data_IF_767926096792
#
_entry.id   IF_767926096792
#
_cell.length_a   1.000
_cell.length_b   1.000
_cell.length_c   1.000
_cell.angle_alpha   90.00
_cell.angle_beta   90.00
_cell.angle_gamma   90.00
#
_symmetry.space_group_name_H-M   'P 1'
#
loop_
_entity.id
_entity.type
_entity.pdbx_description
1 polymer ?
#
# COMPACT_ATOMS: atom_id res chain seq x y z
N UNK A 1 12.97 -3.22 13.82
CA UNK A 1 11.39 -4.02 14.45
C UNK A 1 10.76 -2.75 14.53
N UNK A 2 10.33 -2.19 13.68
CA UNK A 2 9.73 -1.06 12.89
C UNK A 2 8.50 -2.14 12.30
N UNK A 3 7.37 -2.40 13.58
CA UNK A 3 6.36 -3.21 12.85
C UNK A 3 5.32 -2.50 11.67
N UNK A 4 4.79 -1.24 12.35
CA UNK A 4 4.01 -0.69 11.73
C UNK A 4 4.47 0.01 10.44
N UNK A 5 5.77 -0.50 10.06
CA UNK A 5 6.38 0.35 8.66
C UNK A 5 5.99 1.89 8.12
N UNK A 6 6.19 2.65 9.15
CA UNK A 6 6.32 4.24 9.47
C UNK A 6 7.61 4.46 9.54
N UNK A 7 9.07 3.93 9.45
CA UNK A 7 10.16 4.22 9.14
C UNK A 7 10.46 4.90 7.95
N UNK A 8 11.21 5.92 7.45
CA UNK A 8 11.23 6.50 6.42
C UNK A 8 12.40 5.76 5.53
N UNK A 9 12.64 4.63 5.77
CA UNK A 9 13.58 3.82 5.28
C UNK A 9 12.31 2.59 4.24
N UNK A 10 11.15 2.20 4.87
CA UNK A 10 10.35 1.48 4.63
C UNK A 10 9.56 2.44 3.80
N UNK A 11 9.23 3.53 4.05
CA UNK A 11 8.40 4.35 2.80
C UNK A 11 9.09 4.64 2.12
N UNK A 12 10.26 4.79 1.70
CA UNK A 12 11.62 4.56 0.74
C UNK A 12 11.28 3.26 -0.43
N UNK A 13 11.44 2.48 0.33
CA UNK A 13 11.25 1.04 -0.04
C UNK A 13 9.94 0.81 -0.84
N UNK A 14 8.82 1.27 -0.17
CA UNK A 14 7.37 1.11 -0.82
C UNK A 14 7.38 1.54 -2.02
N UNK A 15 7.87 3.06 -2.08
CA UNK A 15 7.26 4.44 -2.91
C UNK A 15 8.35 3.47 -4.00
N UNK A 16 9.53 2.96 -4.04
CA UNK A 16 10.68 2.27 -5.05
C UNK A 16 9.78 1.13 -5.84
N UNK A 17 8.33 0.90 -4.82
CA UNK A 17 7.79 -0.79 -5.18
C UNK A 17 8.58 -1.84 -5.14
N UNK A 18 9.60 -1.54 -4.55
CA UNK A 18 10.12 -3.41 -3.47
C UNK A 18 8.96 -2.86 -2.42
N UNK A 19 8.09 -4.71 -2.56
CA UNK A 19 7.33 -5.10 -2.00
C UNK A 19 7.91 -6.58 -1.24
N UNK A 20 8.82 -6.63 -1.21
CA UNK A 20 9.75 -7.95 -0.92
C UNK A 20 10.22 -7.46 0.32
N UNK A 21 9.89 -8.73 1.50
CA UNK A 21 11.12 -8.48 2.45
C UNK A 21 11.08 -7.85 3.57
N UNK A 22 9.55 -6.92 3.56
CA UNK A 22 9.83 -5.64 4.71
C UNK A 22 8.13 -5.03 4.94
N UNK A 23 7.56 -4.93 6.10
CA UNK A 23 6.39 -5.28 6.93
C UNK A 23 5.93 -3.78 6.27
N UNK A 24 4.66 -3.67 5.22
CA UNK A 24 3.90 -2.15 5.45
C UNK A 24 2.99 -1.76 5.98
N UNK A 25 2.93 -0.88 6.25
CA UNK A 25 1.55 -0.55 7.27
C UNK A 25 0.43 -1.14 7.48
N UNK A 26 -0.12 -1.76 8.40
CA UNK A 26 -1.22 -2.81 8.75
C UNK A 26 -2.45 -2.07 7.77
N UNK A 27 -3.04 -1.06 7.96
CA UNK A 27 -4.62 -0.49 7.67
C UNK A 27 -4.17 -0.71 6.23
N UNK A 28 -2.92 0.01 5.10
CA UNK A 28 -3.00 0.17 3.68
C UNK A 28 -3.01 -1.50 3.57
N UNK A 29 -2.11 -2.52 4.02
CA UNK A 29 -2.60 -3.74 3.76
C UNK A 29 -4.02 -4.81 4.20
N UNK A 30 -4.62 -4.13 5.29
CA UNK A 30 -5.71 -4.77 5.25
C UNK A 30 -6.90 -4.31 4.26
N UNK A 31 -6.70 -2.79 3.66
CA UNK A 31 -7.38 -2.97 2.82
C UNK A 31 -6.95 -3.01 1.36
N UNK A 32 -5.90 -3.45 0.78
CA UNK A 32 -5.57 -4.11 -0.10
C UNK A 32 -5.97 -5.38 0.02
N UNK A 33 -5.75 -6.52 1.50
CA UNK A 33 -6.40 -7.64 1.11
C UNK A 33 -7.79 -7.44 1.16
N UNK A 34 -8.91 -6.81 1.63
CA UNK A 34 -9.83 -6.79 1.17
C UNK A 34 -10.59 -6.24 0.15
N UNK A 35 -9.67 -5.52 -0.58
CA UNK A 35 -9.87 -5.62 -2.46
C UNK A 35 -9.73 -7.43 -2.96
N UNK A 36 -8.83 -7.26 -2.34
CA UNK A 36 -8.29 -8.87 -3.27
C UNK A 36 -9.79 -9.53 -2.84
N UNK A 37 -10.10 -9.59 -1.27
CA UNK A 37 -11.40 -11.13 -1.27
C UNK A 37 -12.40 -10.45 -2.41
N UNK A 38 -12.67 -9.86 -2.65
CA UNK A 38 -13.57 -9.35 -3.42
C UNK A 38 -13.63 -10.32 -4.64
N UNK A 39 -12.40 -10.44 -5.66
CA UNK A 39 -11.86 -11.20 -6.76
C UNK A 39 -12.18 -9.98 -8.06
N UNK A 40 -12.47 -9.00 -7.46
CA UNK A 40 -12.10 -7.77 -8.76
C UNK A 40 -11.01 -7.57 -9.13
N UNK A 41 -10.56 -7.45 -10.19
CA UNK A 41 -9.04 -7.11 -10.71
C UNK A 41 -8.49 -6.02 -10.45
N UNK A 42 -7.34 -5.56 -9.72
CA UNK A 42 -6.66 -4.77 -9.61
C UNK A 42 -6.24 -3.72 -10.85
N UNK A 43 -5.13 -4.40 -11.49
CA UNK A 43 -4.66 -4.47 -12.78
C UNK A 43 -5.74 -4.07 -13.96
N UNK A 44 -5.10 -2.30 -13.95
CA UNK A 44 -5.67 -1.42 -14.97
C UNK A 44 -6.99 -0.95 -14.42
N UNK A 45 -7.47 -1.04 -13.19
CA UNK A 45 -8.40 -0.14 -12.71
C UNK A 45 -7.53 1.54 -11.93
N UNK A 46 -9.20 2.28 -12.45
CA UNK A 46 -8.91 3.34 -11.74
C UNK A 46 -9.05 3.29 -10.02
N UNK A 47 -7.88 3.51 -9.73
CA UNK A 47 -8.08 3.59 -8.12
C UNK A 47 -8.12 4.69 -7.86
N UNK A 48 -8.50 5.80 -6.60
CA UNK A 48 -9.30 6.91 -5.85
C UNK A 48 -8.70 6.87 -3.81
N UNK A 49 -8.03 7.47 -3.73
CA UNK A 49 -7.41 7.41 -2.45
C UNK A 49 -7.77 8.49 -1.95
N UNK A 50 -8.82 8.91 -1.19
CA UNK A 50 -9.04 10.46 -0.26
C UNK A 50 -8.28 10.39 1.21
N UNK A 51 -7.67 11.15 0.90
CA UNK A 51 -6.24 10.97 2.05
C UNK A 51 -4.83 11.03 1.93
N UNK A 52 -3.89 11.31 2.68
CA UNK A 52 -2.33 11.60 2.44
C UNK A 52 -1.58 10.94 3.34
N UNK A 53 -2.02 11.09 4.82
CA UNK A 53 -1.38 10.63 5.58
C UNK A 53 -0.08 9.83 5.48
N UNK A 54 1.03 9.70 6.13
CA UNK A 54 2.04 8.84 5.99
C UNK A 54 1.57 7.35 6.50
N UNK A 55 0.62 7.17 7.57
CA UNK A 55 -0.09 5.93 8.27
C UNK A 55 -0.97 5.40 7.50
N UNK A 56 -1.74 5.87 6.52
CA UNK A 56 -2.75 5.01 5.29
C UNK A 56 -2.96 5.57 4.38
N UNK A 57 -2.90 7.13 3.61
CA UNK A 57 -3.55 7.88 2.40
C UNK A 57 -2.23 7.28 1.77
N UNK A 58 -0.69 7.85 2.19
CA UNK A 58 0.03 7.60 0.67
C UNK A 58 0.51 5.91 0.53
N UNK A 59 0.60 5.27 1.79
CA UNK A 59 0.67 3.89 1.88
C UNK A 59 0.06 3.31 0.83
N UNK A 60 -1.21 3.62 1.34
CA UNK A 60 -2.49 2.80 0.44
C UNK A 60 -2.06 3.16 -1.30
N UNK A 61 -2.21 4.70 -1.49
CA UNK A 61 -1.74 4.83 -2.87
C UNK A 61 -0.71 4.16 -3.58
N UNK A 62 0.30 3.88 -3.15
CA UNK A 62 1.60 3.51 -3.08
C UNK A 62 1.57 1.96 -3.86
N UNK A 63 0.79 1.38 -2.69
CA UNK A 63 0.26 -0.03 -2.92
C UNK A 63 -0.49 -0.40 -4.05
N UNK A 64 -1.84 0.61 -4.61
CA UNK A 64 -2.60 0.33 -5.09
C UNK A 64 -1.80 -0.02 -6.68
N UNK A 65 -0.59 1.49 -6.97
CA UNK A 65 -0.09 1.60 -8.09
C UNK A 65 0.90 0.39 -8.18
N UNK A 66 1.64 0.01 -7.40
CA UNK A 66 2.55 -1.22 -7.29
C UNK A 66 1.35 -2.07 -8.20
N UNK A 67 0.09 -2.64 -7.98
CA UNK A 67 -1.09 -3.45 -7.81
C UNK A 67 -1.32 -3.12 -9.63
N UNK A 68 -0.47 -2.13 -10.05
CA UNK A 68 -1.17 -2.07 -11.21
C UNK A 68 -2.74 -1.09 -11.30
N UNK A 69 -3.04 -0.82 -10.29
CA UNK A 69 -4.38 0.09 -10.68
C UNK A 69 -4.12 1.50 -11.45
#
# INVERSE_FOLDING_TARGET
>A
KDVDGICDEKAAKLSHGQLEGFLVACTPLGCLDLIKRTGVPINGSKAVVIGRSKIVGLPTSLLLLWHHA
#
